data_IF_897474659918
#
_entry.id   IF_897474659918
#
_cell.length_a   1.000
_cell.length_b   1.000
_cell.length_c   1.000
_cell.angle_alpha   90.00
_cell.angle_beta   90.00
_cell.angle_gamma   90.00
#
_symmetry.space_group_name_H-M   'P 1'
#
loop_
_entity.id
_entity.type
_entity.pdbx_description
1 polymer ?
#
# COMPACT_ATOMS: atom_id res chain seq x y z
N UNK A 1 -15.88 -13.47 -10.92
CA UNK A 1 -16.15 -12.61 -9.35
C UNK A 1 -15.19 -12.97 -8.79
N UNK A 2 -14.79 -11.90 -8.60
CA UNK A 2 -13.75 -11.18 -7.55
C UNK A 2 -13.87 -11.78 -6.08
N UNK A 3 -12.55 -12.17 -5.47
CA UNK A 3 -13.07 -12.35 -4.14
C UNK A 3 -12.52 -11.33 -2.76
N UNK A 4 -12.46 -11.69 -1.94
CA UNK A 4 -11.67 -10.47 -0.80
C UNK A 4 -11.60 -10.90 0.41
N UNK A 5 -10.53 -10.86 0.71
CA UNK A 5 -9.60 -11.53 1.89
C UNK A 5 -8.97 -10.10 2.78
N UNK A 6 -9.21 -10.65 4.16
CA UNK A 6 -8.56 -9.66 5.28
C UNK A 6 -7.22 -10.34 5.94
N UNK A 7 -6.06 -9.80 5.49
CA UNK A 7 -4.90 -9.76 6.09
C UNK A 7 -4.30 -9.39 7.01
N UNK A 8 -3.70 -10.48 7.95
CA UNK A 8 -3.09 -9.48 9.40
C UNK A 8 -1.53 -9.27 8.47
N UNK A 9 -0.96 -8.46 8.26
CA UNK A 9 0.03 -8.26 7.72
C UNK A 9 1.62 -7.95 9.01
N UNK A 10 1.94 -9.11 8.62
CA UNK A 10 3.56 -8.92 9.17
C UNK A 10 4.89 -8.33 8.07
N UNK A 11 4.20 -8.13 7.26
CA UNK A 11 5.13 -7.42 6.04
C UNK A 11 5.29 -6.57 5.97
N UNK A 12 6.70 -6.22 5.73
CA UNK A 12 7.52 -4.60 5.56
C UNK A 12 7.83 -3.99 4.12
N UNK A 13 7.35 -2.75 3.53
CA UNK A 13 7.43 -2.69 2.48
C UNK A 13 9.07 -2.84 2.18
N UNK A 14 9.36 -3.36 1.51
CA UNK A 14 10.89 -3.61 0.56
C UNK A 14 10.77 -3.77 -1.22
N UNK A 15 11.43 -3.12 -1.12
CA UNK A 15 12.91 -2.90 -0.71
C UNK A 15 12.36 -1.52 -0.27
N UNK A 16 13.97 -0.83 0.74
CA UNK A 16 13.85 0.37 1.20
C UNK A 16 13.80 1.92 -0.30
N UNK A 17 14.03 1.42 -1.14
CA UNK A 17 14.03 2.64 -2.35
C UNK A 17 12.04 2.83 -2.59
N UNK A 18 11.38 1.99 -2.15
CA UNK A 18 9.80 2.58 -1.89
C UNK A 18 9.80 3.71 -0.84
N UNK A 19 10.50 3.76 0.26
CA UNK A 19 10.34 4.80 1.09
C UNK A 19 10.56 6.13 1.01
N UNK A 20 9.91 7.08 1.81
CA UNK A 20 10.52 8.91 1.43
C UNK A 20 12.29 8.62 2.02
N UNK A 21 12.80 9.44 1.35
CA UNK A 21 14.68 9.43 1.56
C UNK A 21 14.70 9.50 3.62
N UNK A 22 15.23 8.70 3.94
CA UNK A 22 16.29 8.33 5.42
C UNK A 22 16.35 9.29 6.65
N UNK A 23 15.80 10.32 5.67
CA UNK A 23 16.14 11.97 7.10
C UNK A 23 14.75 12.08 7.63
N UNK A 24 13.37 11.34 7.43
CA UNK A 24 11.96 10.88 8.20
C UNK A 24 12.69 9.75 9.27
N UNK A 25 12.80 10.39 11.01
CA UNK A 25 12.40 8.87 11.61
C UNK A 25 11.09 8.20 11.96
N UNK A 26 10.31 8.57 11.09
CA UNK A 26 9.14 7.58 11.04
C UNK A 26 9.02 6.50 9.88
N UNK A 27 10.29 7.01 9.00
CA UNK A 27 10.69 6.05 7.73
C UNK A 27 10.38 4.42 8.23
N UNK A 28 11.39 4.25 9.13
CA UNK A 28 11.32 2.76 10.63
C UNK A 28 10.64 2.46 10.47
N UNK A 29 9.71 3.33 11.40
CA UNK A 29 8.24 3.02 12.38
C UNK A 29 7.24 2.92 11.19
N UNK A 30 6.68 3.26 9.96
CA UNK A 30 6.07 2.89 8.83
C UNK A 30 6.37 2.06 7.72
N UNK A 31 7.71 1.36 7.88
CA UNK A 31 7.69 0.16 7.38
C UNK A 31 6.62 -1.26 7.47
N UNK A 32 6.11 -1.05 8.27
CA UNK A 32 4.99 -2.40 8.21
C UNK A 32 3.68 -2.38 8.37
N UNK A 33 2.98 -2.88 7.67
CA UNK A 33 1.64 -2.89 7.13
C UNK A 33 0.94 -3.15 8.35
N UNK A 34 0.10 -2.93 8.78
CA UNK A 34 -0.68 -3.69 10.17
C UNK A 34 -1.78 -4.70 9.86
N UNK A 35 -2.72 -4.55 8.77
CA UNK A 35 -3.61 -4.88 8.18
C UNK A 35 -3.88 -4.36 7.00
N UNK A 36 -4.44 -5.38 6.10
CA UNK A 36 -4.78 -5.39 4.66
C UNK A 36 -6.11 -5.43 4.02
N UNK A 37 -6.55 -5.33 3.34
CA UNK A 37 -7.80 -6.09 2.28
C UNK A 37 -6.63 -6.41 1.30
N UNK A 38 -6.87 -7.66 0.44
CA UNK A 38 -5.75 -8.11 -0.12
C UNK A 38 -7.30 -8.70 -1.32
N UNK A 39 -7.11 -8.34 -2.96
CA UNK A 39 -8.18 -9.31 -3.88
C UNK A 39 -7.46 -10.94 -3.75
N UNK A 40 -7.93 -11.63 -4.36
CA UNK A 40 -7.64 -13.14 -4.85
C UNK A 40 -7.79 -12.49 -6.26
N UNK A 41 -6.38 -12.80 -6.89
CA UNK A 41 -5.52 -13.01 -8.29
C UNK A 41 -7.22 -13.77 -8.56
N UNK A 42 -7.78 -12.96 -10.13
CA UNK A 42 -8.38 -13.71 -10.90
C UNK A 42 -7.73 -14.76 -12.07
N UNK A 43 -7.94 -15.45 -13.19
CA UNK A 43 -7.42 -15.79 -14.47
C UNK A 43 -6.19 -15.19 -14.69
N UNK A 44 -6.77 -14.04 -15.26
CA UNK A 44 -5.44 -13.01 -15.99
C UNK A 44 -4.52 -12.55 -15.34
N UNK A 45 -4.89 -12.73 -13.84
CA UNK A 45 -4.12 -11.91 -13.10
C UNK A 45 -2.68 -12.69 -12.71
N UNK A 46 -3.32 -13.89 -12.37
CA UNK A 46 -2.47 -15.01 -11.97
C UNK A 46 -1.61 -15.47 -13.27
N UNK A 47 -1.91 -15.09 -14.31
CA UNK A 47 -0.86 -15.88 -15.47
C UNK A 47 -0.37 -14.41 -15.98
N UNK A 48 -0.26 -12.96 -15.20
CA UNK A 48 0.42 -12.42 -15.46
C UNK A 48 1.66 -12.21 -14.34
N UNK A 49 1.20 -12.81 -13.13
CA UNK A 49 2.28 -12.93 -11.83
C UNK A 49 3.81 -13.17 -12.24
N UNK A 50 4.00 -14.38 -13.16
CA UNK A 50 5.23 -14.86 -13.27
C UNK A 50 5.98 -13.65 -14.18
N UNK A 51 5.11 -12.70 -15.25
CA UNK A 51 6.20 -11.80 -16.08
C UNK A 51 6.54 -10.49 -15.55
N UNK A 52 5.80 -10.14 -14.08
CA UNK A 52 6.22 -9.17 -13.19
C UNK A 52 7.49 -8.57 -12.87
N UNK A 53 8.19 -7.60 -13.05
CA UNK A 53 9.14 -7.06 -12.66
C UNK A 53 9.37 -7.29 -10.97
N UNK A 54 10.78 -8.49 -10.72
CA UNK A 54 10.52 -8.22 -9.18
C UNK A 54 10.92 -6.62 -8.95
N UNK A 55 10.67 -7.14 -7.49
CA UNK A 55 11.08 -5.92 -6.41
C UNK A 55 11.82 -5.66 -6.33
N UNK A 56 12.70 -4.80 -6.22
CA UNK A 56 13.70 -4.12 -6.67
C UNK A 56 15.11 -5.06 -5.88
N UNK A 57 16.07 -5.18 -6.25
CA UNK A 57 17.20 -6.41 -5.51
C UNK A 57 16.38 -7.03 -4.55
N UNK A 58 15.29 -8.06 -5.11
CA UNK A 58 14.71 -9.07 -4.32
C UNK A 58 14.45 -10.03 -5.66
N UNK A 59 14.79 -11.11 -5.74
CA UNK A 59 14.66 -12.52 -6.34
C UNK A 59 13.30 -12.73 -6.54
N UNK A 60 12.17 -12.22 -5.55
CA UNK A 60 10.89 -12.05 -5.57
C UNK A 60 9.92 -11.55 -6.27
N UNK A 61 9.13 -12.04 -7.31
CA UNK A 61 7.99 -10.71 -7.38
C UNK A 61 6.84 -10.81 -6.49
N UNK A 62 6.38 -9.71 -6.88
CA UNK A 62 5.32 -9.63 -5.92
C UNK A 62 4.24 -8.54 -6.77
N UNK A 63 2.77 -8.56 -6.70
CA UNK A 63 2.03 -7.43 -6.74
C UNK A 63 1.76 -5.97 -5.49
N UNK A 64 2.83 -6.70 -4.70
CA UNK A 64 2.91 -5.54 -3.53
C UNK A 64 4.17 -4.95 -2.97
N UNK A 65 4.25 -3.89 -2.42
CA UNK A 65 5.43 -3.24 -1.84
C UNK A 65 6.54 -4.30 -1.26
N UNK A 66 6.07 -5.38 -1.06
CA UNK A 66 6.46 -6.43 0.09
C UNK A 66 7.25 -7.66 -0.68
N UNK A 67 8.08 -8.38 -0.01
CA UNK A 67 8.48 -9.69 -0.68
C UNK A 67 8.24 -10.60 0.39
N UNK A 68 7.09 -10.46 1.35
CA UNK A 68 6.46 -11.37 2.02
C UNK A 68 5.60 -12.62 1.14
N UNK A 69 5.94 -13.45 1.09
CA UNK A 69 5.76 -14.99 0.27
C UNK A 69 4.03 -15.02 0.63
N UNK A 70 3.30 -15.06 1.70
CA UNK A 70 2.59 -14.96 1.56
C UNK A 70 1.35 -14.11 1.28
N UNK A 71 1.55 -13.31 1.05
CA UNK A 71 0.97 -11.94 0.13
C UNK A 71 1.26 -11.65 -1.48
N UNK A 72 2.54 -12.33 -1.41
CA UNK A 72 2.92 -11.56 -2.86
C UNK A 72 2.07 -11.67 -4.30
N UNK A 73 1.62 -12.40 -4.52
CA UNK A 73 0.51 -13.24 -5.17
C UNK A 73 -0.82 -12.54 -5.47
N UNK A 74 -1.31 -11.86 -3.93
CA UNK A 74 -2.54 -11.03 -4.05
C UNK A 74 -2.44 -9.51 -3.44
N UNK A 75 -2.50 -8.80 -5.14
CA UNK A 75 -2.53 -7.44 -4.56
C UNK A 75 -3.16 -7.00 -3.41
N UNK A 76 -3.11 -6.11 -2.82
CA UNK A 76 -3.50 -5.33 -1.74
C UNK A 76 -3.95 -3.94 -2.10
N UNK A 77 -5.40 -3.57 -1.43
CA UNK A 77 -6.53 -2.35 -2.71
C UNK A 77 -6.71 -2.04 -1.25
N UNK A 78 -6.55 -2.05 0.33
CA UNK A 78 -6.86 -1.18 1.21
C UNK A 78 -5.82 -1.60 2.71
N UNK A 79 -5.54 -0.14 2.56
CA UNK A 79 -4.27 -0.33 3.87
C UNK A 79 -4.66 -0.30 5.04
N UNK A 80 -4.53 -0.58 6.25
CA UNK A 80 -5.14 -0.41 7.44
C UNK A 80 -4.60 -0.20 8.73
N UNK A 81 -4.05 0.58 9.10
CA UNK A 81 -3.27 1.35 10.44
C UNK A 81 -4.38 0.82 11.82
N UNK A 82 -3.86 0.46 12.66
CA UNK A 82 -4.40 0.17 13.84
C UNK A 82 -3.76 0.83 14.82
N UNK A 83 -4.28 1.41 16.17
CA UNK A 83 -3.59 2.23 17.27
C UNK A 83 -4.44 1.96 18.28
N UNK A 84 -3.59 1.81 19.33
CA UNK A 84 -4.24 1.84 20.85
C UNK A 84 -4.92 2.97 21.07
N UNK A 85 -5.98 2.87 21.94
CA UNK A 85 -7.09 4.34 21.97
C UNK A 85 -6.13 4.82 22.64
N UNK A 86 -6.42 5.89 22.07
CA UNK A 86 -5.84 7.32 22.57
C UNK A 86 -4.44 7.88 21.97
N UNK A 87 -3.54 6.90 21.40
CA UNK A 87 -2.10 7.02 20.52
C UNK A 87 -2.57 8.41 19.73
N UNK A 88 -1.04 9.13 19.21
CA UNK A 88 -1.26 10.27 18.07
C UNK A 88 -1.62 9.34 16.74
N UNK A 89 -3.14 10.16 16.02
CA UNK A 89 -3.40 9.85 14.95
C UNK A 89 -2.70 10.99 13.92
N UNK A 90 -1.94 11.97 14.40
CA UNK A 90 -0.71 11.90 13.20
C UNK A 90 0.42 11.15 12.71
N UNK A 91 0.79 10.90 13.46
CA UNK A 91 1.43 9.52 13.26
C UNK A 91 0.78 8.38 12.55
N UNK A 92 -0.49 8.04 12.65
CA UNK A 92 -1.17 6.88 11.93
C UNK A 92 -1.27 7.21 10.42
N UNK A 93 -1.90 8.78 10.01
CA UNK A 93 -1.82 9.32 9.19
C UNK A 93 -0.31 9.34 7.97
N UNK A 94 0.42 10.07 9.18
CA UNK A 94 1.92 9.47 8.26
C UNK A 94 2.36 8.40 8.02
N UNK A 95 1.64 7.33 8.52
CA UNK A 95 1.72 5.93 8.10
C UNK A 95 1.32 5.77 6.99
N UNK A 96 0.02 5.74 7.24
CA UNK A 96 -0.83 5.23 6.00
C UNK A 96 -0.72 6.11 4.53
N UNK A 97 0.21 7.54 4.68
CA UNK A 97 0.74 8.41 3.76
C UNK A 97 1.73 7.35 3.36
N UNK A 98 3.06 7.37 3.68
CA UNK A 98 3.76 6.51 3.73
C UNK A 98 3.32 5.30 2.40
N UNK A 99 2.72 4.03 3.39
CA UNK A 99 1.97 2.67 2.24
C UNK A 99 1.44 3.56 1.12
N UNK A 100 0.63 4.61 1.11
CA UNK A 100 0.04 4.62 0.09
C UNK A 100 1.24 5.26 -1.10
N UNK A 101 2.09 5.86 -0.83
CA UNK A 101 3.01 6.78 -1.79
C UNK A 101 4.02 5.27 -2.19
N UNK A 102 4.42 4.24 -1.11
CA UNK A 102 4.80 3.01 -1.28
C UNK A 102 4.17 2.02 -2.52
N UNK A 103 2.83 2.14 -2.49
CA UNK A 103 1.77 1.57 -3.69
C UNK A 103 1.64 1.78 -4.55
N UNK A 104 1.55 3.34 -4.79
CA UNK A 104 2.01 3.86 -6.39
C UNK A 104 2.82 3.67 -6.99
N UNK A 105 4.05 3.65 -6.08
CA UNK A 105 5.34 3.57 -6.38
C UNK A 105 5.67 2.43 -7.15
N UNK A 106 5.26 1.45 -6.75
CA UNK A 106 4.90 -0.28 -7.09
C UNK A 106 4.20 -0.26 -8.32
N UNK A 107 3.18 -0.05 -8.39
CA UNK A 107 1.98 0.29 -9.44
C UNK A 107 2.87 0.80 -10.71
N UNK A 108 3.38 2.05 -10.74
CA UNK A 108 4.14 2.88 -11.39
C UNK A 108 5.42 2.30 -11.65
N UNK A 109 6.06 1.51 -11.41
CA UNK A 109 7.29 0.75 -11.67
C UNK A 109 6.98 -0.68 -12.17
N UNK A 110 6.15 -1.17 -12.10
CA UNK A 110 5.03 -2.32 -13.02
C UNK A 110 4.20 -1.48 -14.21
N UNK A 111 3.25 -0.49 -13.97
CA UNK A 111 3.39 -0.04 -15.62
C UNK A 111 4.19 0.12 -16.41
N UNK A 112 5.43 1.02 -15.86
CA UNK A 112 6.23 1.34 -16.91
C UNK A 112 7.11 0.17 -17.59
N UNK A 113 7.19 -0.73 -16.85
CA UNK A 113 8.55 -2.13 -17.08
C UNK A 113 7.15 -2.80 -18.34
N UNK A 114 6.00 -2.43 -18.48
CA UNK A 114 4.98 -2.81 -19.25
C UNK A 114 4.66 -1.93 -20.43
N UNK A 115 5.40 -0.68 -20.50
CA UNK A 115 5.41 0.54 -21.70
C UNK A 115 4.13 0.92 -21.20
N UNK A 116 3.61 1.40 -20.32
CA UNK A 116 1.85 1.98 -19.87
C UNK A 116 2.45 3.19 -19.05
N UNK A 117 3.32 3.75 -19.36
CA UNK A 117 3.90 5.22 -18.25
C UNK A 117 2.61 6.02 -18.21
N UNK A 118 1.65 6.44 -19.32
CA UNK A 118 0.67 7.16 -18.87
C UNK A 118 -0.45 6.83 -18.62
N UNK A 119 -1.13 5.46 -17.51
CA UNK A 119 -1.95 5.20 -17.12
C UNK A 119 -2.23 6.08 -16.10
N UNK A 120 -3.12 6.07 -15.97
CA UNK A 120 -3.63 7.47 -14.72
C UNK A 120 -3.77 5.78 -13.75
N UNK A 121 -3.59 6.15 -12.17
CA UNK A 121 -3.49 5.32 -11.19
C UNK A 121 -4.55 5.65 -10.57
N UNK A 122 -5.21 4.89 -10.03
CA UNK A 122 -6.98 4.55 -9.32
C UNK A 122 -6.24 5.16 -7.77
N UNK A 123 -7.09 5.49 -6.97
CA UNK A 123 -7.37 6.22 -5.75
C UNK A 123 -7.27 4.93 -4.74
N UNK A 124 -6.43 5.12 -3.67
CA UNK A 124 -6.06 3.94 -2.82
C UNK A 124 -6.77 4.13 -1.56
N UNK A 125 -7.98 3.51 -1.17
CA UNK A 125 -8.63 3.52 0.43
C UNK A 125 -7.70 3.40 1.72
N UNK A 126 -7.40 3.71 2.69
CA UNK A 126 -6.42 3.93 3.95
C UNK A 126 -7.61 4.05 5.09
N UNK A 127 -7.57 3.40 6.14
CA UNK A 127 -7.99 3.20 7.24
C UNK A 127 -7.23 3.50 7.71
N UNK A 128 -7.94 3.94 9.21
CA UNK A 128 -6.87 4.43 10.18
C UNK A 128 -8.33 3.61 11.40
N UNK A 129 -7.59 2.91 12.18
CA UNK A 129 -8.38 2.04 13.78
C UNK A 129 -8.19 3.04 14.61
N UNK A 130 -8.82 3.49 15.78
CA UNK A 130 -8.60 3.89 17.09
C UNK A 130 -9.68 3.48 18.35
N UNK A 131 -9.16 2.24 19.08
CA UNK A 131 -9.77 2.06 20.44
C UNK A 131 -11.32 1.62 19.91
N UNK A 132 -12.19 2.09 18.64
CA UNK A 132 -13.10 1.87 18.25
C UNK A 132 -14.12 2.53 16.92
N UNK A 133 -12.84 3.94 16.97
CA UNK A 133 -13.05 4.94 16.22
C UNK A 133 -12.15 4.32 14.31
N UNK A 134 -13.13 4.63 13.25
CA UNK A 134 -12.22 3.90 12.01
C UNK A 134 -12.69 5.65 11.74
N UNK A 135 -11.56 6.06 11.22
CA UNK A 135 -11.70 7.42 9.97
C UNK A 135 -11.30 6.18 8.20
N UNK A 136 -11.66 6.92 7.63
CA UNK A 136 -11.25 6.89 6.22
C UNK A 136 -10.79 7.56 5.53
N UNK A 137 -9.72 7.35 4.65
CA UNK A 137 -9.29 8.22 3.83
C UNK A 137 -8.90 7.62 2.36
N UNK A 138 -9.26 8.54 1.37
CA UNK A 138 -9.07 7.50 0.16
C UNK A 138 -7.31 8.51 -0.32
N UNK A 139 -6.33 8.11 -0.95
CA UNK A 139 -5.03 8.78 -1.27
C UNK A 139 -5.96 8.59 -3.10
N UNK A 140 -4.67 9.93 -3.04
CA UNK A 140 -4.64 10.24 -4.72
C UNK A 140 -3.14 10.28 -4.73
N UNK A 141 -2.56 9.80 -6.05
CA UNK A 141 -1.28 10.21 -6.52
C UNK A 141 -1.18 11.50 -6.81
N UNK A 142 -0.41 12.43 -6.61
CA UNK A 142 -0.17 14.11 -7.16
C UNK A 142 0.73 13.72 -8.85
N UNK A 143 0.04 14.94 -9.58
CA UNK A 143 0.28 15.01 -10.78
C UNK A 143 2.13 15.57 -10.75
N UNK A 144 2.97 14.85 -11.12
CA UNK A 144 4.27 14.88 -10.98
C UNK A 144 5.10 13.59 -10.04
N UNK A 145 4.45 12.51 -9.74
CA UNK A 145 4.85 11.67 -8.88
C UNK A 145 5.05 11.91 -7.27
N UNK A 146 5.15 12.89 -6.76
CA UNK A 146 5.29 13.69 -5.54
C UNK A 146 4.13 13.03 -4.51
N UNK A 147 4.19 13.51 -3.71
CA UNK A 147 3.28 13.40 -2.38
C UNK A 147 1.86 13.22 -2.63
N UNK A 148 1.61 12.31 -1.74
CA UNK A 148 -0.44 11.67 -1.90
C UNK A 148 -0.79 12.77 -1.15
N UNK A 149 -1.62 13.19 -1.81
CA UNK A 149 -2.95 14.08 -1.19
C UNK A 149 -4.01 12.83 -0.61
N UNK A 150 -4.49 12.76 0.47
CA UNK A 150 -5.87 12.16 0.68
C UNK A 150 -7.09 13.24 1.09
N UNK A 151 -8.23 12.65 1.41
CA UNK A 151 -9.11 13.26 1.56
C UNK A 151 -9.84 12.59 2.41
N UNK A 152 -9.91 13.06 4.26
CA UNK A 152 -10.45 11.86 5.02
C UNK A 152 -11.95 12.00 5.20
N UNK A 153 -12.86 11.35 5.07
CA UNK A 153 -14.44 11.30 5.15
C UNK A 153 -14.82 10.53 6.15
N UNK A 154 -14.90 11.27 7.38
CA UNK A 154 -15.73 10.98 8.48
C UNK A 154 -16.94 11.00 8.35
N UNK A 155 -17.28 9.44 8.40
CA UNK A 155 -18.57 9.18 9.43
C UNK A 155 -18.57 8.79 10.49
N UNK A 156 -19.83 9.28 11.18
CA UNK A 156 -20.41 8.82 12.77
C UNK A 156 -20.95 7.86 12.60
N UNK A 157 -21.01 6.95 12.45
CA UNK A 157 -21.85 5.55 12.69
C UNK A 157 -22.57 5.90 14.29
#
# INVERSE_FOLDING_TARGET
MARIGLYRTIAEISPRTLLPSYTNPYAAKSSRIDFAIALQPSGLLRQSFPYLEPVDNAMSRSWNVTAFAPITEMPLTVLIETKKKGADTQTAEYQVGIWALAHFTRIRHLLNGNGNQNVELLPLPLLVGDGGRWEWSIATPEAGGGIVSYTVVHYVL
#
